data_IF_979424372167
#
_entry.id   IF_979424372167
#
_cell.length_a   1.000
_cell.length_b   1.000
_cell.length_c   1.000
_cell.angle_alpha   90.00
_cell.angle_beta   90.00
_cell.angle_gamma   90.00
#
_symmetry.space_group_name_H-M   'P 1'
#
loop_
_entity.id
_entity.type
_entity.pdbx_description
1 polymer ?
#
# COMPACT_ATOMS: atom_id res chain seq x y z
N UNK A 1 -10.69 -6.44 42.31
CA UNK A 1 -10.57 -5.21 41.26
C UNK A 1 -9.75 -6.49 40.21
N UNK A 2 -10.41 -6.82 38.73
CA UNK A 2 -10.01 -7.48 37.49
C UNK A 2 -10.77 -7.03 36.39
N UNK A 3 -10.35 -5.58 35.33
CA UNK A 3 -10.96 -5.48 34.43
C UNK A 3 -9.95 -6.04 33.24
N UNK A 4 -10.69 -7.04 32.34
CA UNK A 4 -10.19 -7.74 31.63
C UNK A 4 -10.62 -6.75 30.46
N UNK A 5 -9.09 -6.17 30.36
CA UNK A 5 -9.56 -5.54 29.32
C UNK A 5 -9.27 -5.95 27.43
N UNK A 6 -10.52 -6.05 27.45
CA UNK A 6 -10.94 -7.62 26.29
C UNK A 6 -10.63 -6.45 24.69
N UNK A 7 -9.51 -6.23 24.34
CA UNK A 7 -8.71 -6.09 23.02
C UNK A 7 -10.24 -6.47 21.94
N UNK A 8 -11.12 -5.92 21.63
CA UNK A 8 -11.58 -6.04 20.40
C UNK A 8 -10.94 -6.32 19.73
N UNK A 9 -10.26 -7.25 19.03
CA UNK A 9 -9.76 -7.71 17.64
C UNK A 9 -10.78 -6.49 16.76
N UNK A 10 -10.15 -5.22 15.78
CA UNK A 10 -10.48 -5.01 15.03
C UNK A 10 -10.83 -5.68 14.14
N UNK A 11 -12.24 -5.73 13.35
CA UNK A 11 -12.19 -6.50 11.91
C UNK A 11 -11.48 -6.16 10.97
N UNK A 12 -10.23 -7.05 10.38
CA UNK A 12 -10.30 -7.00 9.34
C UNK A 12 -10.87 -6.42 8.04
N UNK A 13 -9.83 -5.75 7.32
CA UNK A 13 -11.20 -5.34 6.16
C UNK A 13 -10.61 -6.13 5.27
N UNK A 14 -9.44 -7.17 5.38
CA UNK A 14 -9.15 -8.05 4.30
C UNK A 14 -9.96 -9.50 4.68
N UNK A 15 -10.57 -9.38 5.76
CA UNK A 15 -11.10 -11.06 6.08
C UNK A 15 -12.01 -11.35 4.91
N UNK A 16 -12.74 -10.98 3.82
CA UNK A 16 -13.77 -11.45 2.98
C UNK A 16 -12.77 -11.46 1.87
N UNK A 17 -12.01 -11.12 1.58
CA UNK A 17 -10.78 -11.57 0.31
C UNK A 17 -10.16 -12.31 -0.07
N UNK A 18 -9.80 -12.67 -1.21
CA UNK A 18 -9.37 -13.78 -1.56
C UNK A 18 -8.05 -13.76 -0.73
N UNK A 19 -7.23 -15.15 -0.10
CA UNK A 19 -5.75 -15.09 0.62
C UNK A 19 -4.79 -14.70 0.12
N UNK A 20 -4.92 -15.67 -1.28
CA UNK A 20 -3.21 -15.35 -2.51
C UNK A 20 -3.23 -13.98 -2.90
N UNK A 21 -4.27 -13.05 -3.51
CA UNK A 21 -4.65 -12.13 -3.44
C UNK A 21 -4.33 -10.98 -2.39
N UNK A 22 -4.48 -10.82 -1.12
CA UNK A 22 -3.82 -10.68 -0.18
C UNK A 22 -2.21 -10.54 -0.21
N UNK A 23 -1.71 -11.71 -0.28
CA UNK A 23 -0.18 -12.10 -0.06
C UNK A 23 -0.24 -11.44 -1.27
N UNK A 24 0.02 -11.46 -2.80
CA UNK A 24 0.05 -10.43 -3.89
C UNK A 24 0.06 -9.10 -3.76
N UNK A 25 -0.62 -8.66 -2.97
CA UNK A 25 -0.93 -7.14 -2.70
C UNK A 25 0.34 -7.32 -1.30
N UNK A 26 0.23 -7.73 -0.38
CA UNK A 26 1.27 -7.43 0.68
C UNK A 26 2.92 -7.46 0.04
N UNK A 27 2.98 -8.29 -0.74
CA UNK A 27 4.18 -8.55 -2.02
C UNK A 27 4.33 -7.18 -2.40
N UNK A 28 3.26 -6.62 -2.99
CA UNK A 28 3.77 -5.16 -3.75
C UNK A 28 3.65 -4.12 -2.68
N UNK A 29 2.84 -3.87 -1.83
CA UNK A 29 3.17 -3.23 -0.76
C UNK A 29 4.76 -2.89 -0.40
N UNK A 30 5.27 -4.21 0.26
CA UNK A 30 6.54 -4.44 0.73
C UNK A 30 7.50 -3.83 -0.85
N UNK A 31 7.48 -3.90 -1.86
CA UNK A 31 8.26 -3.33 -2.57
C UNK A 31 8.12 -2.01 -2.79
N UNK A 32 6.94 -1.36 -2.70
CA UNK A 32 6.28 0.40 -2.35
C UNK A 32 7.45 0.55 -1.62
N UNK A 33 6.97 0.42 -0.50
CA UNK A 33 7.86 0.11 0.83
C UNK A 33 9.38 0.39 0.43
N UNK A 34 9.78 -0.40 -0.14
CA UNK A 34 11.07 -0.55 -0.50
C UNK A 34 11.65 0.84 -1.25
N UNK A 35 11.05 1.04 -2.37
CA UNK A 35 11.05 1.97 -3.27
C UNK A 35 11.56 3.81 -2.25
N UNK A 36 10.17 4.05 -1.29
CA UNK A 36 10.41 5.19 -0.54
C UNK A 36 11.57 4.80 0.01
N UNK A 37 12.27 4.05 0.48
CA UNK A 37 13.70 3.94 1.38
C UNK A 37 14.36 4.44 0.39
N UNK A 38 14.80 3.79 -0.74
CA UNK A 38 15.42 4.30 -1.56
C UNK A 38 15.22 5.87 -1.84
N UNK A 39 14.53 6.31 -1.42
CA UNK A 39 14.53 7.73 -2.09
C UNK A 39 14.02 7.98 -3.20
N UNK A 40 12.37 7.14 -3.66
CA UNK A 40 12.27 7.45 -5.04
C UNK A 40 11.16 8.47 -4.52
N UNK A 41 10.95 9.49 -5.11
CA UNK A 41 9.78 10.86 -4.75
C UNK A 41 8.55 10.68 -5.58
N UNK A 42 7.98 11.61 -4.71
CA UNK A 42 6.29 11.18 -5.26
C UNK A 42 5.76 10.36 -5.34
N UNK A 43 6.11 9.38 -3.94
CA UNK A 43 4.95 8.04 -3.94
C UNK A 43 3.42 8.45 -3.32
N UNK A 44 3.00 7.70 -4.35
CA UNK A 44 1.34 7.64 -3.76
C UNK A 44 0.79 6.43 -3.79
N UNK A 45 -0.11 6.08 -2.86
CA UNK A 45 -0.84 4.61 -3.00
C UNK A 45 -2.25 4.79 -3.88
N UNK A 46 -1.90 4.28 -5.34
CA UNK A 46 -3.55 4.80 -6.26
C UNK A 46 -4.19 3.36 -6.31
N UNK A 47 -3.73 2.47 -5.43
CA UNK A 47 -4.20 0.98 -5.08
C UNK A 47 -4.84 1.25 -4.09
N UNK A 48 -6.59 0.40 -3.98
CA UNK A 48 -7.52 0.94 -3.15
C UNK A 48 -7.43 -0.54 -2.46
N UNK A 49 -6.87 -1.21 -2.76
CA UNK A 49 -6.76 -3.00 -2.87
C UNK A 49 -5.68 -2.61 -1.72
N UNK A 50 -4.28 -2.33 -2.01
CA UNK A 50 -2.81 -2.08 -1.28
C UNK A 50 -3.02 -1.23 -0.59
N UNK A 51 -4.05 -0.69 -0.13
CA UNK A 51 -4.26 0.80 0.87
C UNK A 51 -4.98 -0.45 1.87
N UNK A 52 -5.87 -1.10 1.51
CA UNK A 52 -6.31 -1.29 2.84
C UNK A 52 -5.51 -2.45 3.45
N UNK A 53 -4.64 -2.96 2.98
CA UNK A 53 -4.16 -4.09 3.22
C UNK A 53 -3.09 -3.48 4.02
N UNK A 54 -2.38 -2.44 3.68
CA UNK A 54 -1.47 -1.44 4.84
C UNK A 54 -2.13 -0.72 5.77
N UNK A 55 -3.42 -0.69 5.50
CA UNK A 55 -4.17 -0.10 6.78
C UNK A 55 -4.26 -1.62 7.66
N UNK A 56 -4.77 -2.57 7.52
CA UNK A 56 -5.17 -4.01 8.38
C UNK A 56 -3.58 -3.94 8.95
N UNK A 57 -2.48 -4.27 8.32
CA UNK A 57 -1.16 -4.27 8.72
C UNK A 57 -1.20 -3.38 9.90
N UNK A 58 -1.35 -1.91 9.27
CA UNK A 58 -1.22 -0.95 10.69
C UNK A 58 -1.79 -1.21 12.34
N UNK A 59 -2.78 -1.82 12.13
CA UNK A 59 -3.36 -2.12 13.27
C UNK A 59 -2.66 -3.32 14.05
N UNK A 60 -1.87 -4.03 13.39
CA UNK A 60 -0.73 -4.76 14.22
C UNK A 60 0.31 -4.40 14.63
N UNK A 61 0.78 -3.28 15.19
CA UNK A 61 2.49 -2.84 15.04
C UNK A 61 3.62 -3.35 14.91
N UNK A 62 3.57 -4.51 15.51
CA UNK A 62 4.57 -5.15 15.86
C UNK A 62 5.03 -5.84 14.83
N UNK A 63 3.96 -6.33 13.66
CA UNK A 63 3.96 -7.44 12.45
C UNK A 63 3.91 -6.28 11.42
N UNK A 64 3.54 -5.08 11.57
CA UNK A 64 3.86 -3.98 10.79
C UNK A 64 5.63 -3.50 11.03
N UNK A 65 5.98 -3.05 11.81
CA UNK A 65 7.31 -3.06 12.14
C UNK A 65 8.30 -3.74 11.73
N UNK A 66 8.20 -5.22 11.76
CA UNK A 66 8.80 -6.56 10.84
C UNK A 66 8.63 -6.56 9.59
N UNK A 67 8.07 -5.98 9.25
CA UNK A 67 7.51 -6.28 7.66
C UNK A 67 8.04 -4.92 7.30
N UNK A 68 8.02 -3.65 7.68
CA UNK A 68 8.47 -2.39 7.21
C UNK A 68 10.23 -2.38 7.10
N UNK A 69 10.77 -3.02 8.47
CA UNK A 69 11.87 -3.40 8.48
C UNK A 69 12.60 -4.07 7.61
N UNK A 70 11.89 -5.23 7.25
CA UNK A 70 12.22 -6.19 6.27
C UNK A 70 12.46 -5.44 5.05
N UNK A 71 11.27 -5.12 4.33
CA UNK A 71 11.57 -4.47 3.13
C UNK A 71 12.09 -2.81 2.71
N UNK A 72 12.18 -1.96 3.69
CA UNK A 72 12.17 -0.51 3.96
C UNK A 72 13.78 -0.31 4.77
N UNK A 73 14.03 -1.43 5.96
CA UNK A 73 15.30 -0.75 6.54
C UNK A 73 14.69 -0.45 7.86
N UNK A 74 13.36 0.33 7.57
CA UNK A 74 13.35 1.20 8.47
C UNK A 74 11.58 1.29 8.95
N UNK A 75 11.19 1.96 9.66
CA UNK A 75 9.46 2.16 10.04
C UNK A 75 8.97 3.02 8.85
N UNK A 76 8.55 2.93 7.97
CA UNK A 76 7.41 3.74 6.77
C UNK A 76 6.18 4.34 7.41
N UNK A 77 5.78 5.45 7.73
CA UNK A 77 4.55 5.88 8.11
C UNK A 77 3.63 6.22 6.64
N UNK A 78 2.68 6.53 7.76
CA UNK A 78 0.75 6.05 6.46
C UNK A 78 -0.03 7.76 6.95
N UNK A 79 0.44 8.91 5.65
CA UNK A 79 -0.38 9.70 5.92
C UNK A 79 -1.46 9.48 4.66
N UNK A 80 -2.62 10.66 5.13
CA UNK A 80 -3.10 11.06 4.24
C UNK A 80 -2.95 12.00 2.83
N UNK A 81 -2.75 11.72 2.08
CA UNK A 81 -2.41 12.61 0.72
C UNK A 81 -3.28 12.61 0.08
N UNK A 82 -4.26 13.42 -0.42
CA UNK A 82 -5.61 12.95 -1.39
C UNK A 82 -4.67 13.86 -2.99
N UNK A 83 -5.34 13.41 -4.31
CA UNK A 83 -4.96 13.72 -5.69
C UNK A 83 -5.09 12.64 -6.51
N UNK A 84 -5.15 13.26 -7.93
CA UNK A 84 -5.30 12.60 -8.88
C UNK A 84 -4.27 12.91 -10.32
N UNK A 85 -3.82 11.77 -11.16
CA UNK A 85 -2.92 12.29 -11.94
C UNK A 85 -2.72 10.67 -12.37
N UNK A 86 -1.01 11.48 -13.32
CA UNK A 86 -0.40 10.24 -13.90
C UNK A 86 0.44 9.61 -12.47
N UNK A 87 1.17 8.15 -12.47
CA UNK A 87 1.64 7.98 -11.43
C UNK A 87 3.32 7.92 -12.03
N UNK A 88 3.84 8.79 -11.69
CA UNK A 88 5.35 8.79 -11.69
C UNK A 88 5.71 8.10 -10.93
N UNK A 89 5.29 7.39 -10.11
CA UNK A 89 6.45 6.62 -9.19
C UNK A 89 6.37 5.34 -10.24
N UNK A 90 5.39 4.98 -11.44
CA UNK A 90 5.65 3.60 -12.21
C UNK A 90 6.74 3.11 -12.56
N UNK A 91 7.44 4.48 -13.51
CA UNK A 91 8.97 4.20 -13.88
C UNK A 91 9.58 3.78 -13.42
N UNK A 92 9.91 3.75 -11.93
CA UNK A 92 10.66 3.53 -10.94
C UNK A 92 10.53 2.16 -10.18
N UNK A 93 9.27 1.52 -10.03
CA UNK A 93 8.72 0.18 -10.16
C UNK A 93 9.20 -0.42 -11.27
N UNK A 94 8.93 -0.12 -12.75
CA UNK A 94 9.30 -0.98 -13.92
C UNK A 94 11.01 -1.58 -13.64
N UNK A 95 11.69 -0.79 -13.43
CA UNK A 95 12.90 -0.46 -13.47
C UNK A 95 13.64 -1.50 -12.77
N UNK A 96 12.81 -1.60 -11.30
CA UNK A 96 13.45 -2.39 -10.57
C UNK A 96 12.72 -3.97 -10.12
N UNK A 97 11.27 -4.13 -10.52
CA UNK A 97 10.70 -4.93 -10.66
C UNK A 97 9.87 -5.76 -11.70
N UNK A 98 9.93 -5.04 -12.68
CA UNK A 98 8.90 -5.40 -13.92
C UNK A 98 7.91 -4.37 -14.02
N UNK A 99 6.89 -5.27 -14.79
CA UNK A 99 5.75 -4.64 -15.16
C UNK A 99 4.85 -4.69 -14.10
N UNK A 100 4.16 -3.47 -13.57
CA UNK A 100 2.79 -3.71 -12.75
C UNK A 100 2.00 -4.65 -12.01
N UNK A 101 1.70 -5.67 -11.21
CA UNK A 101 1.24 -6.36 -10.99
C UNK A 101 -0.41 -6.45 -10.89
N UNK A 102 -1.72 -7.18 -11.23
CA UNK A 102 -2.65 -6.71 -11.39
C UNK A 102 -3.54 -6.49 -9.89
N UNK A 103 -2.63 -6.22 -8.83
CA UNK A 103 -3.52 -5.73 -7.71
C UNK A 103 -3.24 -4.55 -7.65
N UNK A 104 -2.55 -3.75 -8.50
CA UNK A 104 -2.35 -2.83 -8.67
C UNK A 104 -3.59 -1.97 -9.07
N UNK A 105 -4.45 -2.71 -9.92
CA UNK A 105 -5.72 -1.97 -10.53
C UNK A 105 -7.10 -2.43 -9.84
N UNK A 106 -6.26 -3.13 -8.55
CA UNK A 106 -7.85 -3.57 -7.91
C UNK A 106 -8.44 -2.45 -7.09
N UNK A 107 -9.70 -2.91 -6.89
CA UNK A 107 -10.51 -2.02 -5.85
C UNK A 107 -10.21 -2.42 -4.01
N UNK A 108 -11.22 -1.24 -3.46
CA UNK A 108 -10.82 -2.33 -2.10
C UNK A 108 -11.44 -3.60 -1.51
N UNK A 109 -12.38 -4.20 -2.55
CA UNK A 109 -12.72 -5.06 -2.97
C UNK A 109 -12.40 -6.45 -3.44
N UNK A 110 -11.20 -6.24 -3.72
CA UNK A 110 -10.42 -7.10 -5.33
C UNK A 110 -10.90 -7.28 -6.54
N UNK A 111 -11.76 -6.34 -7.02
CA UNK A 111 -11.78 -6.09 -8.22
C UNK A 111 -11.73 -4.98 -9.46
N UNK A 112 -10.59 -6.31 -9.69
CA UNK A 112 -9.96 -5.76 -10.73
C UNK A 112 -10.21 -4.80 -12.07
N UNK A 113 -10.07 -3.33 -12.20
CA UNK A 113 -9.86 -2.45 -13.18
C UNK A 113 -9.46 -2.87 -14.73
N UNK A 114 -10.34 -4.05 -14.77
CA UNK A 114 -9.57 -4.21 -17.00
C UNK A 114 -9.18 -3.12 -17.97
N UNK A 115 -10.35 -2.12 -17.44
CA UNK A 115 -10.13 -1.01 -18.46
C UNK A 115 -9.08 -0.17 -17.95
N UNK A 116 -8.63 -0.01 -16.57
CA UNK A 116 -7.51 0.95 -16.48
C UNK A 116 -6.18 0.00 -16.79
N UNK A 117 -5.94 -1.36 -16.40
CA UNK A 117 -4.68 -2.20 -16.72
C UNK A 117 -4.46 -2.31 -18.05
N UNK A 118 -5.67 -2.62 -18.92
CA UNK A 118 -5.32 -2.81 -20.46
C UNK A 118 -5.25 -1.23 -20.97
N UNK A 119 -5.58 0.03 -20.53
CA UNK A 119 -4.82 1.07 -21.05
C UNK A 119 -3.49 1.52 -20.67
N UNK A 120 -2.97 0.68 -19.41
CA UNK A 120 -1.41 0.69 -19.20
C UNK A 120 -0.53 -0.60 -19.55
N UNK A 121 -1.42 -1.43 -19.76
CA UNK A 121 -0.62 -2.29 -20.95
C UNK A 121 -0.05 -1.58 -22.27
N UNK A 122 -1.01 -1.08 -22.74
CA UNK A 122 -0.75 -0.30 -24.01
C UNK A 122 -0.43 1.10 -24.37
N UNK A 123 -0.64 1.45 -23.11
CA UNK A 123 0.59 2.88 -23.16
C UNK A 123 1.73 3.11 -22.84
N UNK A 124 2.00 2.31 -21.13
CA UNK A 124 2.95 2.08 -20.21
C UNK A 124 2.71 3.25 -19.32
N UNK A 125 1.25 3.68 -19.02
CA UNK A 125 1.11 5.39 -18.34
C UNK A 125 -0.64 4.85 -17.79
N UNK A 126 -0.34 4.83 -16.52
CA UNK A 126 -0.99 4.79 -14.86
C UNK A 126 -1.58 5.94 -14.60
N UNK A 127 -2.75 6.51 -15.12
CA UNK A 127 -3.45 7.57 -14.55
C UNK A 127 -4.22 6.98 -13.22
N UNK A 128 -4.23 7.33 -12.07
CA UNK A 128 -5.71 6.88 -10.91
C UNK A 128 -5.41 8.44 -9.87
N UNK A 129 -6.33 8.12 -9.13
CA UNK A 129 -6.76 8.89 -7.86
C UNK A 129 -6.46 8.04 -6.47
N UNK A 130 -5.82 9.04 -5.77
CA UNK A 130 -5.09 8.08 -4.28
C UNK A 130 -5.28 9.62 -3.40
N UNK A 131 -5.69 8.18 -1.80
CA UNK A 131 -5.72 9.37 -0.49
C UNK A 131 -4.92 9.54 0.19
N UNK A 132 -3.62 8.46 0.16
CA UNK A 132 -2.60 7.81 1.26
C UNK A 132 -1.01 7.77 0.41
N UNK A 133 -0.70 8.27 1.27
CA UNK A 133 0.92 8.24 0.99
C UNK A 133 1.89 7.59 2.09
N UNK A 134 3.00 7.18 1.71
CA UNK A 134 4.05 6.89 2.47
C UNK A 134 5.11 8.67 2.98
N UNK A 135 5.17 8.28 4.78
CA UNK A 135 5.88 9.46 5.21
C UNK A 135 7.26 8.96 6.10
N UNK A 136 7.91 9.84 6.59
CA UNK A 136 8.95 9.10 7.17
C UNK A 136 8.87 8.65 8.65
N UNK A 137 7.84 9.24 9.38
CA UNK A 137 7.86 9.14 10.58
C UNK A 137 6.03 7.96 11.32
N UNK A 138 6.60 7.20 12.21
CA UNK A 138 5.42 6.37 13.09
C UNK A 138 6.41 6.57 14.48
N UNK A 139 5.46 6.46 15.88
CA UNK A 139 4.13 6.73 16.10
C UNK A 139 3.68 8.24 16.48
N UNK A 140 4.01 9.65 15.83
CA UNK A 140 2.92 10.68 16.65
C UNK A 140 3.34 11.26 15.52
N UNK A 141 2.00 12.12 15.46
CA UNK A 141 2.05 13.75 14.68
C UNK A 141 3.00 13.88 13.88
N UNK A 142 2.05 14.63 13.08
CA UNK A 142 2.19 15.27 11.67
C UNK A 142 3.33 15.04 10.52
N UNK A 143 3.34 14.04 9.51
CA UNK A 143 4.06 13.98 8.43
C UNK A 143 3.78 15.68 7.93
N UNK A 144 4.72 16.69 7.98
CA UNK A 144 4.33 17.81 7.31
C UNK A 144 5.37 17.85 6.18
#
# INVERSE_FOLDING_TARGET
>A
MNRKVGTKKAKSHTAHLNEELVQEGTAELGKFLKMYSEGVSNLTMPSRFIDVIWHDMLENPEEYEAFSNKFAGMVVGHEPIVGEGKIEWVTNYEKRFGKLNSTWFMDQNGRFNKKAYEEYQKTGVWRASWDCGPCLHYPTLNCQ
#
